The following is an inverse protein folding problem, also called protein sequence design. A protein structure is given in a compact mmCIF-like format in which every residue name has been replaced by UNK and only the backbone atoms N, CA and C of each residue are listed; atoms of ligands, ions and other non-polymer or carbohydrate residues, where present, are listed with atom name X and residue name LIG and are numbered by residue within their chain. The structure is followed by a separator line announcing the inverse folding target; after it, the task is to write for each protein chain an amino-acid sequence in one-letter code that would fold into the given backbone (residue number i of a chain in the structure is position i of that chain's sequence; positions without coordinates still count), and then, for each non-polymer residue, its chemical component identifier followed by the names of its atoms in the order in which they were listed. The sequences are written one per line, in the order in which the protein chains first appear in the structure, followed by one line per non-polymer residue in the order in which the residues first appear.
data_IF_619844287948
#
_entry.id   IF_619844287948
#
_cell.length_a   1.000
_cell.length_b   1.000
_cell.length_c   1.000
_cell.angle_alpha   90.00
_cell.angle_beta   90.00
_cell.angle_gamma   90.00
#
_symmetry.space_group_name_H-M   'P 1'
#
loop_
_entity.id
_entity.type
_entity.pdbx_description
1 polymer ?
#
# COMPACT_ATOMS: atom_id res chain seq x y z
N UNK A 1 -6.50 -8.25 2.00
CA UNK A 1 -6.30 -8.44 0.61
C UNK A 1 -4.98 -7.82 -0.14
N UNK A 2 -4.81 -6.69 -0.04
CA UNK A 2 -3.39 -6.18 -0.68
C UNK A 2 -2.50 -7.46 -1.50
N UNK A 3 -2.08 -7.73 0.04
CA UNK A 3 -0.57 -8.99 -0.53
C UNK A 3 -1.77 -9.95 -1.73
N UNK A 4 -2.45 -10.25 -1.70
CA UNK A 4 -2.77 -11.70 -2.08
C UNK A 4 -3.23 -10.46 -4.00
N UNK A 5 -3.78 -9.30 -3.72
CA UNK A 5 -4.16 -8.61 -5.14
C UNK A 5 -2.72 -8.81 -5.83
N UNK A 6 -1.58 -8.23 -4.52
CA UNK A 6 -0.47 -8.43 -5.81
C UNK A 6 0.21 -9.45 -6.28
N UNK A 7 0.22 -10.44 -5.62
CA UNK A 7 0.24 -11.77 -6.07
C UNK A 7 -0.24 -12.09 -7.44
N UNK A 8 -1.57 -11.97 -7.61
CA UNK A 8 -2.44 -12.08 -8.35
C UNK A 8 -2.05 -11.84 -9.56
N UNK A 9 -1.62 -9.67 -9.66
CA UNK A 9 -1.47 -9.05 -10.52
C UNK A 9 0.03 -9.37 -11.26
N UNK A 10 1.07 -10.21 -10.40
CA UNK A 10 2.02 -10.54 -10.75
C UNK A 10 1.64 -12.15 -11.48
N UNK A 11 1.24 -12.98 -11.04
CA UNK A 11 0.46 -14.28 -12.21
C UNK A 11 -0.17 -13.83 -12.88
N UNK A 12 -1.14 -13.02 -12.89
CA UNK A 12 -2.21 -12.71 -14.51
C UNK A 12 -2.17 -11.77 -15.10
N UNK A 13 -1.14 -10.83 -14.84
CA UNK A 13 -1.12 -9.13 -15.74
C UNK A 13 -2.31 -8.78 -15.68
N UNK A 14 -3.60 -9.00 -14.73
CA UNK A 14 -4.56 -8.55 -15.10
C UNK A 14 -4.74 -7.13 -14.14
N UNK A 15 -5.01 -5.99 -14.73
CA UNK A 15 -5.18 -4.55 -13.72
C UNK A 15 -6.21 -4.38 -12.90
N UNK A 16 -7.12 -5.41 -13.26
CA UNK A 16 -8.04 -5.37 -11.50
C UNK A 16 -7.74 -5.80 -10.20
N UNK A 17 -6.49 -6.87 -10.23
CA UNK A 17 -5.34 -7.02 -9.67
C UNK A 17 -4.85 -5.79 -8.53
N UNK A 18 -4.45 -4.91 -9.45
CA UNK A 18 -3.58 -3.50 -9.62
C UNK A 18 -4.53 -2.49 -8.97
N UNK A 19 -5.73 -2.43 -9.23
CA UNK A 19 -6.79 -1.66 -9.05
C UNK A 19 -7.30 -1.73 -7.42
N UNK A 20 -7.67 -3.34 -7.80
CA UNK A 20 -7.67 -3.16 -6.09
C UNK A 20 -6.80 -3.48 -4.95
N UNK A 21 -5.56 -3.27 -5.28
CA UNK A 21 -4.10 -3.66 -4.45
C UNK A 21 -4.37 -1.64 -4.46
N UNK A 22 -4.70 -0.98 -5.09
CA UNK A 22 -4.74 0.38 -4.89
C UNK A 22 -5.41 1.21 -4.29
N UNK A 23 -6.91 0.45 -4.29
CA UNK A 23 -7.99 0.79 -3.16
C UNK A 23 -7.60 0.20 -1.66
N UNK A 24 -6.95 -0.92 -1.66
CA UNK A 24 -7.05 -1.52 -0.25
C UNK A 24 -6.02 -0.79 0.62
N UNK A 25 -4.85 0.18 -0.43
CA UNK A 25 -3.55 0.81 -0.09
C UNK A 25 -4.52 2.30 0.94
N UNK A 26 -5.05 3.03 -0.17
CA UNK A 26 -5.75 4.58 -0.05
C UNK A 26 -6.54 4.00 0.91
N UNK A 27 -7.47 3.35 0.75
CA UNK A 27 -8.77 3.40 1.93
C UNK A 27 -8.99 2.86 2.91
N UNK A 28 -8.02 1.30 2.72
CA UNK A 28 -7.84 0.62 4.04
C UNK A 28 -6.67 1.01 5.11
N UNK A 29 -5.58 0.23 4.32
CA UNK A 29 -3.94 0.51 4.85
C UNK A 29 -3.90 1.32 5.63
N UNK A 30 -4.07 2.71 4.57
CA UNK A 30 -3.68 3.95 5.02
C UNK A 30 -5.13 4.55 6.06
N UNK A 31 -6.28 4.59 5.82
CA UNK A 31 -7.43 4.77 6.62
C UNK A 31 -7.05 4.34 7.96
N UNK A 32 -6.32 3.81 8.38
CA UNK A 32 -5.90 2.97 9.90
C UNK A 32 -5.02 4.02 10.98
N UNK A 33 -4.44 4.71 9.61
CA UNK A 33 -3.18 5.33 10.48
C UNK A 33 -3.81 6.71 10.32
N UNK A 34 -3.45 8.19 11.69
CA UNK A 34 -3.79 8.73 11.80
C UNK A 34 -2.84 9.77 10.46
N UNK A 35 -3.35 11.01 10.32
CA UNK A 35 -2.51 12.11 8.70
C UNK A 35 -0.90 12.32 9.92
N UNK A 36 -0.51 12.56 11.09
CA UNK A 36 0.38 12.91 11.66
C UNK A 36 1.32 11.58 12.13
N UNK A 37 0.71 10.29 11.74
CA UNK A 37 1.40 9.09 11.73
C UNK A 37 1.48 8.81 12.62
N UNK A 38 0.86 9.12 13.92
CA UNK A 38 1.35 8.98 15.77
C UNK A 38 0.28 8.43 16.42
N UNK A 39 -0.13 8.00 15.63
CA UNK A 39 -1.94 7.28 16.34
C UNK A 39 -2.47 6.14 15.02
N UNK A 40 -3.29 5.14 15.42
CA UNK A 40 -4.03 4.13 14.50
C UNK A 40 -4.85 3.40 15.48
N UNK A 41 -5.70 3.04 14.40
CA UNK A 41 -6.95 1.96 14.69
C UNK A 41 -6.36 0.54 14.66
N UNK A 42 -6.52 -0.24 15.83
CA UNK A 42 -6.04 -1.67 15.61
C UNK A 42 -7.17 -2.58 14.59
N UNK A 43 -8.42 -2.01 14.46
CA UNK A 43 -9.07 -2.55 13.52
C UNK A 43 -9.73 -1.37 12.87
N UNK A 44 -10.34 -1.76 11.31
CA UNK A 44 -11.38 -0.82 11.16
C UNK A 44 -12.26 -1.31 10.55
N UNK A 45 -13.36 -1.39 11.40
CA UNK A 45 -14.85 -1.59 11.29
C UNK A 45 -15.31 -0.51 10.38
N UNK A 46 -16.49 -1.32 10.06
CA UNK A 46 -17.18 -0.13 8.53
C UNK A 46 -17.98 1.06 9.13
N UNK A 47 -18.65 0.54 10.87
CA UNK A 47 -19.06 1.25 11.58
C UNK A 47 -18.81 0.76 12.84
N UNK A 48 -18.73 2.47 13.37
CA UNK A 48 -18.21 2.72 14.78
C UNK A 48 -19.41 3.07 15.90
N UNK A 49 -19.88 2.14 16.98
CA UNK A 49 -21.02 3.11 17.72
C UNK A 49 -20.16 3.22 18.78
N UNK A 50 -20.19 4.76 19.11
CA UNK A 50 -18.84 4.72 20.47
C UNK A 50 -19.63 3.77 21.84
N UNK A 51 -21.16 3.97 21.95
CA UNK A 51 -21.56 3.52 23.01
C UNK A 51 -21.46 2.39 23.35
N UNK A 52 -21.06 1.07 22.33
CA UNK A 52 -21.14 -0.26 22.28
C UNK A 52 -19.65 -0.48 22.12
N UNK A 53 -18.63 -0.29 21.59
CA UNK A 53 -17.62 0.48 21.92
C UNK A 53 -16.95 0.32 23.22
N UNK A 54 -17.48 0.81 24.06
CA UNK A 54 -17.44 0.98 25.57
C UNK A 54 -17.68 -0.36 26.59
N UNK A 55 -18.96 -0.60 26.18
CA UNK A 55 -19.76 -1.74 27.07
C UNK A 55 -19.32 -2.73 26.66
N UNK A 56 -18.93 -3.82 25.71
CA UNK A 56 -18.38 -4.78 25.70
C UNK A 56 -17.13 -5.42 25.74
N UNK A 57 -16.43 -6.01 26.40
CA UNK A 57 -15.04 -6.79 26.67
C UNK A 57 -14.88 -7.41 24.77
N UNK A 58 -15.55 -8.11 24.40
CA UNK A 58 -14.87 -8.79 23.44
C UNK A 58 -14.79 -7.77 21.67
N UNK A 59 -15.39 -6.09 22.49
CA UNK A 59 -15.03 -5.07 20.63
C UNK A 59 -14.20 -3.70 21.85
N UNK A 60 -13.26 -4.22 23.05
CA UNK A 60 -12.42 -3.76 24.00
C UNK A 60 -11.40 -2.95 22.85
N UNK A 61 -11.22 -3.68 22.15
CA UNK A 61 -9.68 -3.25 20.97
C UNK A 61 -10.33 -2.49 20.26
N UNK A 62 -11.92 -2.30 20.02
CA UNK A 62 -12.53 -0.83 18.78
C UNK A 62 -12.71 0.22 19.38
N UNK A 63 -11.49 1.21 19.02
CA UNK A 63 -11.94 2.44 19.66
C UNK A 63 -12.44 3.67 18.51
N UNK A 64 -13.29 4.43 19.07
CA UNK A 64 -13.80 5.46 18.17
C UNK A 64 -13.39 6.72 17.45
N UNK A 65 -11.80 6.32 18.47
CA UNK A 65 -10.09 7.53 18.10
C UNK A 65 -9.33 6.65 17.93
N UNK A 66 -8.09 7.09 17.10
CA UNK A 66 -7.14 6.07 17.53
C UNK A 66 -6.31 6.39 17.75
N UNK A 67 -5.86 5.49 18.35
CA UNK A 67 -4.97 5.52 19.81
C UNK A 67 -3.25 5.36 19.82
N UNK A 68 -2.60 5.83 20.47
CA UNK A 68 -0.81 5.87 20.26
C UNK A 68 -0.69 4.29 20.35
N UNK A 69 -0.88 3.57 21.48
CA UNK A 69 -0.90 2.54 21.34
C UNK A 69 -2.48 1.06 21.90
N UNK A 70 -1.69 -0.01 21.84
CA UNK A 70 -2.46 -0.96 22.41
C UNK A 70 -1.80 -1.71 23.32
N UNK A 71 -2.78 -2.59 24.02
CA UNK A 71 -1.67 -3.68 24.63
C UNK A 71 -1.33 -4.60 24.22
N UNK A 72 -1.65 -5.00 22.93
CA UNK A 72 -1.63 -6.32 21.94
C UNK A 72 -0.67 -5.16 20.92
N UNK A 73 0.37 -5.63 20.13
CA UNK A 73 0.48 -4.92 18.43
C UNK A 73 0.66 -5.76 17.47
N UNK A 74 -0.56 -6.52 17.47
CA UNK A 74 -0.51 -7.23 16.31
C UNK A 74 -0.62 -6.61 14.55
N UNK A 75 -1.40 -5.67 14.77
CA UNK A 75 -2.36 -4.90 13.78
C UNK A 75 -1.25 -3.97 12.98
N UNK A 76 -0.64 -3.06 14.06
CA UNK A 76 0.45 -1.96 13.77
C UNK A 76 1.50 -2.47 12.84
N UNK A 77 2.52 -3.57 13.25
CA UNK A 77 3.31 -3.93 12.56
C UNK A 77 3.00 -4.58 11.02
N UNK A 78 1.77 -5.09 10.60
CA UNK A 78 1.22 -5.05 9.35
C UNK A 78 1.66 -4.14 8.49
N UNK A 79 1.13 -3.09 9.18
CA UNK A 79 0.70 -1.61 7.97
C UNK A 79 2.45 -1.47 8.13
N UNK A 80 3.11 -1.36 9.25
CA UNK A 80 4.58 -0.90 8.80
C UNK A 80 5.24 -1.38 8.41
N UNK A 81 5.06 -2.92 8.16
CA UNK A 81 5.19 -4.24 7.02
C UNK A 81 5.13 -3.79 5.31
N UNK A 82 3.81 -3.24 5.05
CA UNK A 82 3.29 -3.31 4.12
C UNK A 82 3.61 -1.33 3.58
N UNK A 83 3.79 -0.20 4.71
CA UNK A 83 4.94 0.66 4.26
C UNK A 83 6.27 0.40 3.67
N UNK A 84 6.39 -0.48 4.90
CA UNK A 84 8.28 -0.95 4.29
C UNK A 84 9.24 -1.38 2.97
N UNK A 85 7.70 -2.00 2.56
CA UNK A 85 7.63 -3.10 1.53
C UNK A 85 7.05 -2.34 0.55
N UNK A 86 6.48 -0.97 0.05
CA UNK A 86 5.45 -0.54 -0.25
C UNK A 86 6.77 -0.41 -1.96
N UNK A 87 7.35 -0.43 -2.08
CA UNK A 87 8.31 -0.37 -3.53
C UNK A 87 7.93 -2.00 -4.51
N UNK A 88 7.54 -2.74 -3.22
CA UNK A 88 7.46 -4.60 -4.45
C UNK A 88 5.45 -4.15 -5.03
N UNK A 89 4.78 -3.08 -4.74
CA UNK A 89 3.74 -2.58 -4.71
C UNK A 89 3.75 -2.06 -6.22
N UNK A 90 4.61 -0.90 -6.53
CA UNK A 90 4.88 -0.14 -7.19
C UNK A 90 5.24 -0.97 -8.76
N UNK A 91 6.15 -1.99 -9.18
CA UNK A 91 6.37 -2.47 -10.58
C UNK A 91 5.92 -3.62 -10.50
N UNK A 92 5.33 -4.52 -11.55
CA UNK A 92 5.67 -6.00 -11.68
C UNK A 92 6.64 -6.22 -13.23
N UNK A 93 7.12 -7.33 -13.21
CA UNK A 93 8.01 -7.73 -14.14
C UNK A 93 7.71 -8.90 -14.92
N UNK A 94 7.69 -8.84 -15.93
CA UNK A 94 7.31 -10.34 -16.79
C UNK A 94 8.70 -10.31 -18.29
N UNK A 95 9.57 -11.09 -18.25
CA UNK A 95 10.59 -11.06 -19.11
C UNK A 95 11.16 -9.33 -19.16
N UNK A 96 10.70 -8.47 -20.76
CA UNK A 96 11.03 -7.90 -21.11
C UNK A 96 10.34 -6.60 -20.23
N UNK A 97 8.85 -7.32 -19.78
CA UNK A 97 8.03 -6.26 -19.79
C UNK A 97 8.20 -5.78 -18.26
N UNK A 98 7.75 -4.57 -18.19
CA UNK A 98 7.39 -3.79 -16.75
C UNK A 98 6.22 -3.43 -16.75
N UNK A 99 5.30 -3.62 -15.31
CA UNK A 99 3.95 -3.29 -15.33
C UNK A 99 3.66 -2.19 -14.77
N UNK A 100 3.37 -1.01 -14.37
CA UNK A 100 3.30 -0.09 -13.27
C UNK A 100 1.63 -0.51 -12.47
N UNK A 101 1.89 -1.11 -11.31
CA UNK A 101 0.66 -1.17 -10.99
C UNK A 101 0.17 0.29 -9.80
N UNK A 102 1.02 0.58 -9.75
CA UNK A 102 0.87 2.18 -8.60
C UNK A 102 1.32 3.48 -9.25
N UNK A 103 0.78 4.54 -9.03
CA UNK A 103 1.48 5.45 -9.62
C UNK A 103 2.20 6.68 -8.22
N UNK A 104 3.01 6.01 -7.76
CA UNK A 104 3.37 6.91 -6.57
C UNK A 104 4.97 7.09 -6.65
N UNK A 105 5.06 8.30 -6.93
CA UNK A 105 6.37 9.05 -7.14
C UNK A 105 7.63 8.50 -6.57
N UNK A 106 8.48 7.90 -7.75
CA UNK A 106 9.92 7.07 -6.73
C UNK A 106 11.09 7.28 -8.17
N UNK A 107 12.35 6.73 -7.90
CA UNK A 107 13.32 6.24 -8.57
C UNK A 107 13.88 4.63 -8.28
N UNK A 108 13.66 4.03 -8.86
CA UNK A 108 13.99 2.53 -8.58
C UNK A 108 15.08 2.50 -10.01
N UNK A 109 15.91 1.09 -10.02
CA UNK A 109 16.57 0.05 -11.09
C UNK A 109 15.61 -1.15 -10.95
N UNK A 110 15.62 -1.64 -12.00
CA UNK A 110 14.82 -2.94 -12.56
C UNK A 110 15.81 -3.77 -12.96
N UNK A 111 16.03 -5.04 -13.00
CA UNK A 111 16.59 -6.28 -13.48
C UNK A 111 15.48 -6.22 -14.65
N UNK A 112 15.79 -6.58 -15.96
CA UNK A 112 15.03 -6.64 -16.91
C UNK A 112 15.98 -7.92 -17.84
N UNK A 113 16.02 -8.64 -18.03
CA UNK A 113 16.83 -10.00 -18.64
C UNK A 113 18.04 -9.41 -18.32
N UNK A 114 18.85 -9.43 -18.82
CA UNK A 114 20.36 -9.08 -18.65
C UNK A 114 20.91 -8.00 -18.23
N UNK A 115 19.91 -6.65 -18.51
CA UNK A 115 20.21 -5.02 -18.21
C UNK A 115 19.30 -4.89 -17.02
N UNK A 116 19.82 -3.80 -16.82
CA UNK A 116 18.67 -3.01 -15.93
C UNK A 116 18.80 -1.80 -16.31
N UNK A 117 17.24 -1.73 -15.90
CA UNK A 117 16.31 -0.34 -16.28
C UNK A 117 16.16 0.51 -14.76
N UNK A 118 16.39 1.86 -15.31
CA UNK A 118 16.42 3.05 -14.57
C UNK A 118 14.91 3.62 -14.97
N UNK A 119 14.13 3.20 -13.44
CA UNK A 119 13.12 4.36 -13.96
C UNK A 119 12.61 5.44 -12.61
N UNK A 120 12.71 6.34 -13.25
CA UNK A 120 12.41 7.82 -12.34
C UNK A 120 10.69 7.96 -12.63
N UNK A 121 9.96 8.15 -11.50
CA UNK A 121 8.71 8.52 -11.85
C UNK A 121 8.08 9.88 -10.95
N UNK A 122 7.68 10.57 -11.82
CA UNK A 122 7.26 12.22 -11.20
C UNK A 122 6.00 12.01 -11.15
N UNK A 123 5.44 11.83 -9.55
CA UNK A 123 3.62 11.63 -9.33
C UNK A 123 3.08 12.53 -8.31
N UNK A 124 2.79 13.39 -8.33
CA UNK A 124 1.85 13.56 -7.36
C UNK A 124 0.42 13.16 -7.23
N UNK A 125 0.00 12.08 -7.30
CA UNK A 125 -0.86 11.26 -7.69
C UNK A 125 -1.43 10.33 -6.03
N UNK A 126 -2.72 10.98 -5.91
CA UNK A 126 -3.76 11.00 -6.13
C UNK A 126 -4.40 12.48 -6.10
N UNK A 127 -3.39 13.16 -5.52
CA UNK A 127 -3.95 14.87 -5.72
C UNK A 127 -3.82 15.73 -7.06
N UNK A 128 -2.94 15.24 -7.76
CA UNK A 128 -2.48 15.94 -9.50
C UNK A 128 -2.28 14.68 -10.01
N UNK A 129 -3.45 14.66 -11.54
CA UNK A 129 -3.47 13.86 -12.44
C UNK A 129 -2.21 13.51 -13.49
N UNK A 130 -1.56 14.66 -13.21
CA UNK A 130 -0.19 14.44 -14.20
C UNK A 130 0.73 13.28 -13.78
N UNK A 131 1.27 12.48 -14.25
CA UNK A 131 2.12 11.56 -14.00
C UNK A 131 3.85 11.53 -15.38
N UNK A 132 4.73 11.62 -14.94
CA UNK A 132 5.67 11.65 -15.99
C UNK A 132 6.75 10.15 -15.79
N UNK A 133 6.72 9.67 -16.54
CA UNK A 133 7.63 8.43 -16.52
C UNK A 133 8.76 8.40 -17.48
N UNK A 134 9.91 8.65 -16.46
CA UNK A 134 11.38 8.71 -17.38
C UNK A 134 12.04 7.24 -17.47
N UNK A 135 12.05 6.23 -18.52
CA UNK A 135 12.89 4.98 -18.51
C UNK A 135 14.15 5.19 -19.01
N UNK A 136 15.17 4.86 -18.69
CA UNK A 136 16.59 4.78 -19.11
C UNK A 136 17.29 3.34 -19.24
N UNK A 137 18.20 2.88 -19.90
CA UNK A 137 18.87 1.70 -19.44
C UNK A 137 19.90 2.20 -19.15
N UNK A 138 20.59 1.24 -18.02
CA UNK A 138 21.77 1.70 -17.81
C UNK A 138 22.70 0.70 -18.15
N UNK A 139 23.68 0.81 -19.15
CA UNK A 139 24.39 0.04 -19.46
C UNK A 139 25.79 -0.09 -18.38
N UNK A 140 26.05 -0.98 -18.25
CA UNK A 140 27.33 -1.45 -17.00
C UNK A 140 28.66 -1.07 -17.97
#
# INVERSE_FOLDING_TARGET
MALFSLRMANITRNSRYAELMEQELYNNILAGIAQDGKSFFYVNPLEIKPRQCMSHTSRAHVKARRQKWFGVACCPPNIARTLASLGQYIYGVDGADIYTHLYIGNQTYIPVNNDVVKITMDSMFPWEGNIKVKVQGVKE
#
